data_IF_278595253994
#
_entry.id   IF_278595253994
#
_cell.length_a   1.000
_cell.length_b   1.000
_cell.length_c   1.000
_cell.angle_alpha   90.00
_cell.angle_beta   90.00
_cell.angle_gamma   90.00
#
_symmetry.space_group_name_H-M   'P 1'
#
loop_
_entity.id
_entity.type
_entity.pdbx_description
1 polymer ?
#
# COMPACT_ATOMS: atom_id res chain seq x y z
N UNK A 1 -11.89 5.61 8.61
CA UNK A 1 -12.05 4.48 8.34
C UNK A 1 -10.78 3.97 7.09
N UNK A 2 -10.21 5.10 6.17
CA UNK A 2 -9.26 5.68 5.96
C UNK A 2 -7.75 4.83 6.62
N UNK A 3 -7.35 5.94 7.61
CA UNK A 3 -6.39 5.25 8.66
C UNK A 3 -6.32 3.76 9.03
N UNK A 4 -7.46 3.40 9.23
CA UNK A 4 -7.76 1.67 9.77
C UNK A 4 -6.95 1.24 8.56
N UNK A 5 -7.38 1.27 7.76
CA UNK A 5 -6.65 0.31 6.46
C UNK A 5 -5.42 0.87 5.78
N UNK A 6 -4.89 1.94 6.00
CA UNK A 6 -3.74 2.34 6.20
C UNK A 6 -2.61 1.84 7.03
N UNK A 7 -3.32 1.89 8.17
CA UNK A 7 -2.41 1.22 9.20
C UNK A 7 -2.08 -0.14 9.45
N UNK A 8 -3.42 -1.07 8.89
CA UNK A 8 -3.51 -2.32 8.40
C UNK A 8 -2.61 -2.87 7.03
N UNK A 9 -2.58 -1.74 6.11
CA UNK A 9 -2.16 -2.39 5.16
C UNK A 9 -0.45 -2.20 4.79
N UNK A 10 0.04 -0.50 5.83
CA UNK A 10 1.57 -0.71 6.24
C UNK A 10 2.09 -1.59 6.86
N UNK A 11 1.10 -2.31 7.99
CA UNK A 11 1.84 -3.29 8.80
C UNK A 11 2.07 -4.82 7.89
N UNK A 12 0.57 -4.72 7.66
CA UNK A 12 0.84 -6.11 6.61
C UNK A 12 1.73 -6.37 5.76
N UNK A 13 2.04 -5.19 4.51
CA UNK A 13 3.36 -4.82 3.96
C UNK A 13 4.54 -5.05 5.01
N UNK A 14 4.98 -4.63 6.28
CA UNK A 14 6.15 -4.05 6.74
C UNK A 14 6.71 -5.59 7.42
N UNK A 15 5.22 -6.15 7.78
CA UNK A 15 5.59 -7.60 8.43
C UNK A 15 6.02 -8.80 7.16
N UNK A 16 5.76 -8.21 6.12
CA UNK A 16 5.44 -9.30 4.68
C UNK A 16 4.55 -10.56 5.16
N UNK A 17 3.34 -9.96 5.28
CA UNK A 17 1.89 -10.34 5.12
C UNK A 17 1.38 -10.50 3.67
N UNK A 18 1.41 -11.11 2.77
CA UNK A 18 0.71 -11.18 1.97
C UNK A 18 1.17 -10.02 0.84
N UNK A 19 2.29 -9.47 0.88
CA UNK A 19 2.72 -7.86 0.79
C UNK A 19 2.31 -7.49 -0.60
N UNK A 20 1.99 -8.53 -1.59
CA UNK A 20 1.79 -8.11 -3.33
C UNK A 20 0.32 -7.65 -3.13
N UNK A 21 -0.75 -8.79 -2.11
CA UNK A 21 -2.05 -8.68 -2.13
C UNK A 21 -2.34 -6.97 -1.18
N UNK A 22 -1.51 -6.95 -0.12
CA UNK A 22 -1.86 -5.73 0.72
C UNK A 22 -1.31 -4.43 -0.08
N UNK A 23 -0.33 -4.58 -0.67
CA UNK A 23 -0.09 -3.15 -1.64
C UNK A 23 -0.94 -3.13 -2.58
N UNK A 24 -1.62 -4.09 -3.27
CA UNK A 24 -2.65 -3.57 -4.70
C UNK A 24 -3.61 -3.08 -3.63
N UNK A 25 -4.28 -3.52 -2.93
CA UNK A 25 -5.49 -3.11 -2.20
C UNK A 25 -5.33 -2.03 -1.68
N UNK A 26 -3.76 -1.13 -1.28
CA UNK A 26 -3.37 0.16 -0.89
C UNK A 26 -3.57 1.21 -1.87
N UNK A 27 -3.65 0.85 -3.15
CA UNK A 27 -2.96 1.54 -4.65
C UNK A 27 -4.81 2.18 -4.51
N UNK A 28 -5.63 1.80 -4.77
CA UNK A 28 -6.91 2.53 -4.87
C UNK A 28 -7.64 3.22 -3.64
N UNK A 29 -6.93 3.09 -2.36
CA UNK A 29 -7.05 3.92 -1.29
C UNK A 29 -6.11 5.14 -1.49
N UNK A 30 -4.84 5.11 -1.98
CA UNK A 30 -3.92 5.66 -1.85
C UNK A 30 -4.04 6.88 -3.68
N UNK A 31 -4.99 6.25 -4.33
CA UNK A 31 -5.00 7.24 -5.67
C UNK A 31 -6.34 8.22 -5.24
N UNK A 32 -7.09 7.77 -4.35
CA UNK A 32 -7.78 8.86 -3.59
C UNK A 32 -7.56 9.50 -2.98
N UNK A 33 -6.95 9.67 -1.84
CA UNK A 33 -6.07 10.10 -1.18
C UNK A 33 -5.23 11.43 -2.20
N UNK A 34 -4.65 10.86 -3.41
CA UNK A 34 -3.64 11.76 -4.40
C UNK A 34 -4.68 12.24 -5.10
N UNK A 35 -5.96 12.02 -5.73
CA UNK A 35 -6.79 12.93 -6.48
C UNK A 35 -7.59 13.60 -5.03
N UNK A 36 -7.81 13.68 -4.07
CA UNK A 36 -8.15 14.66 -2.85
C UNK A 36 -6.90 15.89 -2.84
N UNK A 37 -5.79 15.43 -2.66
CA UNK A 37 -4.45 16.71 -2.97
C UNK A 37 -4.19 17.25 -3.98
N UNK A 38 -4.86 17.02 -5.02
CA UNK A 38 -4.52 17.13 -6.94
C UNK A 38 -4.62 18.83 -6.89
N UNK A 39 -5.58 19.36 -6.57
CA UNK A 39 -5.84 20.93 -6.11
C UNK A 39 -4.45 21.59 -5.63
N UNK A 40 -4.06 20.87 -4.80
CA UNK A 40 -3.10 21.96 -3.57
C UNK A 40 -1.82 22.19 -4.20
N UNK A 41 -1.05 21.87 -5.16
CA UNK A 41 -0.04 22.16 -5.76
C UNK A 41 1.09 20.91 -5.40
N UNK A 42 2.44 21.25 -5.74
CA UNK A 42 3.07 20.14 -5.37
C UNK A 42 3.38 19.52 -4.03
N UNK A 43 3.79 20.55 -3.33
CA UNK A 43 5.02 20.17 -1.94
C UNK A 43 4.08 19.99 -1.12
N UNK A 44 3.86 18.67 -0.13
CA UNK A 44 3.07 18.49 1.00
C UNK A 44 3.41 18.85 2.33
N UNK A 45 4.64 19.68 2.55
CA UNK A 45 4.40 20.37 3.61
C UNK A 45 3.78 22.21 3.27
N UNK A 46 3.17 22.28 2.86
CA UNK A 46 2.62 23.28 2.55
C UNK A 46 1.20 23.54 3.31
N UNK A 47 0.31 24.03 3.55
CA UNK A 47 -0.68 24.65 4.04
C UNK A 47 -2.01 23.93 2.89
N UNK A 48 -2.73 22.83 4.01
CA UNK A 48 -3.12 22.04 3.21
C UNK A 48 -2.63 20.43 2.40
N UNK A 49 -1.57 20.70 2.34
CA UNK A 49 -0.97 19.54 1.80
C UNK A 49 -0.80 19.04 0.27
N UNK A 50 0.43 19.82 -0.69
CA UNK A 50 0.46 18.98 -2.25
C UNK A 50 0.47 17.65 -2.38
N UNK A 51 0.08 17.09 -4.01
CA UNK A 51 0.20 15.91 -4.13
C UNK A 51 1.28 15.19 -4.31
N UNK A 52 2.46 15.61 -3.96
CA UNK A 52 4.14 14.80 -4.00
C UNK A 52 4.41 13.60 -3.48
N UNK A 53 3.35 13.86 -1.80
CA UNK A 53 4.02 12.63 -1.17
C UNK A 53 2.57 11.37 -1.43
N UNK A 54 1.32 11.72 -1.74
CA UNK A 54 0.10 10.73 -1.96
C UNK A 54 0.90 10.12 -3.34
N UNK A 55 1.02 10.50 -4.10
CA UNK A 55 2.04 10.10 -5.28
C UNK A 55 2.78 9.36 -5.33
N UNK A 56 3.44 9.57 -4.55
CA UNK A 56 4.91 8.65 -3.77
C UNK A 56 4.42 7.65 -3.33
N UNK A 57 3.39 7.63 -2.73
CA UNK A 57 3.14 5.97 -1.81
C UNK A 57 2.17 5.60 -3.08
N UNK A 58 1.36 6.40 -4.07
CA UNK A 58 1.26 5.19 -5.12
C UNK A 58 2.56 4.17 -6.00
N UNK A 59 3.16 5.46 -6.56
CA UNK A 59 4.34 4.83 -6.35
C UNK A 59 5.11 3.42 -6.08
N UNK A 60 5.19 4.01 -4.74
CA UNK A 60 6.35 2.87 -4.28
C UNK A 60 5.10 1.89 -3.75
N UNK A 61 3.76 1.94 -3.45
CA UNK A 61 2.86 0.60 -3.70
C UNK A 61 3.30 -0.16 -4.74
N UNK A 62 2.76 0.52 -5.72
CA UNK A 62 2.96 -0.34 -7.29
C UNK A 62 4.44 -0.86 -7.32
N UNK A 63 6.08 -0.62 -7.01
CA UNK A 63 6.83 -1.24 -6.94
C UNK A 63 6.82 -2.43 -5.57
N UNK A 64 6.03 -2.15 -4.50
CA UNK A 64 6.25 -3.24 -4.04
C UNK A 64 4.85 -4.32 -4.07
N UNK A 65 3.99 -3.73 -4.51
CA UNK A 65 3.20 -4.97 -5.46
C UNK A 65 3.87 -5.73 -6.58
N UNK A 66 4.88 -5.16 -7.42
CA UNK A 66 5.78 -5.74 -8.51
C UNK A 66 6.99 -6.48 -7.84
N UNK A 67 7.55 -6.34 -6.92
CA UNK A 67 8.43 -6.79 -6.21
C UNK A 67 7.86 -8.42 -5.08
N UNK A 68 6.94 -8.04 -4.75
CA UNK A 68 6.32 -8.88 -3.87
C UNK A 68 7.22 -8.85 -2.16
N UNK A 69 7.05 -10.04 -1.33
CA UNK A 69 7.84 -9.83 -0.14
C UNK A 69 9.11 -10.01 -0.01
N UNK A 70 10.04 -9.58 1.17
CA UNK A 70 11.41 -10.13 0.69
C UNK A 70 11.55 -11.39 1.47
N UNK A 71 12.72 -11.66 2.09
CA UNK A 71 13.25 -12.81 2.57
C UNK A 71 12.92 -13.55 4.32
N UNK A 72 13.03 -11.75 4.88
CA UNK A 72 12.65 -11.58 6.02
C UNK A 72 11.18 -11.69 6.21
N UNK A 73 9.95 -12.16 5.46
CA UNK A 73 8.48 -12.19 5.32
C UNK A 73 8.12 -13.20 6.75
N UNK A 74 7.48 -12.44 7.27
CA UNK A 74 6.61 -13.72 8.25
C UNK A 74 5.53 -13.71 7.47
N UNK A 75 5.80 -15.46 6.99
CA UNK A 75 5.19 -16.35 5.49
C UNK A 75 4.06 -17.00 6.26
N UNK A 76 2.84 -16.98 6.10
CA UNK A 76 2.06 -17.97 6.29
C UNK A 76 0.85 -17.84 7.50
N UNK A 77 -0.52 -17.26 7.02
CA UNK A 77 -1.77 -17.54 7.72
C UNK A 77 -2.38 -18.71 6.90
N UNK A 78 -2.55 -20.10 7.50
CA UNK A 78 -2.72 -21.35 6.77
C UNK A 78 -4.66 -21.15 5.99
N UNK A 79 -5.06 -20.41 7.29
CA UNK A 79 -6.44 -20.27 6.60
C UNK A 79 -6.80 -19.34 5.33
N UNK A 80 -5.75 -18.37 5.12
CA UNK A 80 -6.04 -17.26 3.84
C UNK A 80 -5.61 -18.06 3.15
N UNK A 81 -4.19 -18.85 3.11
CA UNK A 81 -4.07 -19.40 1.95
C UNK A 81 -4.63 -20.08 0.97
N UNK A 82 -5.65 -20.31 1.30
CA UNK A 82 -7.10 -21.09 0.58
C UNK A 82 -7.82 -20.28 -0.58
N UNK A 83 -7.48 -18.96 0.20
CA UNK A 83 -8.77 -17.70 -0.31
C UNK A 83 -7.97 -17.05 -1.23
N UNK A 84 -6.69 -17.05 -1.61
CA UNK A 84 -5.48 -16.13 -2.35
C UNK A 84 -5.14 -16.80 -3.28
N UNK A 85 -4.65 -16.03 -4.46
CA UNK A 85 -3.77 -16.99 -5.20
C UNK A 85 -2.78 -16.43 -5.36
N UNK A 86 -2.21 -17.85 -5.74
CA UNK A 86 -0.58 -18.32 -5.75
C UNK A 86 0.45 -17.26 -6.22
N UNK A 87 0.17 -16.06 -6.96
CA UNK A 87 0.45 -14.82 -7.54
C UNK A 87 0.79 -14.26 -6.64
N UNK A 88 -0.24 -13.87 -5.76
CA UNK A 88 -0.74 -12.59 -5.02
C UNK A 88 -0.65 -12.78 -3.47
N UNK A 89 0.37 -14.42 -3.23
CA UNK A 89 0.44 -14.66 -1.74
C UNK A 89 2.14 -14.09 -1.49
N UNK A 90 3.33 -13.71 -3.12
CA UNK A 90 4.05 -13.30 -2.93
C UNK A 90 4.62 -12.11 -1.79
#
# INVERSE_FOLDING_TARGET
MTIFAEIAGGTAILLGLYTRLASLLSIPLLLGALWAHAGNGWVFSSEGGGWEFPLLLVVLAAAVALQGSGPFALRRLPVLDGFIPQSLRA
#
